data_IF_920472180455
#
_entry.id   IF_920472180455
#
_cell.length_a   1.000
_cell.length_b   1.000
_cell.length_c   1.000
_cell.angle_alpha   90.00
_cell.angle_beta   90.00
_cell.angle_gamma   90.00
#
_symmetry.space_group_name_H-M   'P 1'
#
loop_
_entity.id
_entity.type
_entity.pdbx_description
1 polymer ?
#
# COMPACT_ATOMS: atom_id res chain seq x y z
N UNK A 1 -6.49 12.81 -2.18
CA UNK A 1 -7.89 12.42 -2.83
C UNK A 1 -8.46 13.27 -4.44
N UNK A 2 -8.35 12.69 -5.44
CA UNK A 2 -8.56 13.59 -6.93
C UNK A 2 -10.03 12.45 -7.32
N UNK A 3 -9.89 10.98 -7.20
CA UNK A 3 -10.17 9.86 -8.00
C UNK A 3 -11.65 9.33 -7.73
N UNK A 4 -12.47 10.00 -6.52
CA UNK A 4 -13.57 9.24 -6.10
C UNK A 4 -14.61 9.99 -7.19
N UNK A 5 -14.63 10.36 -8.00
CA UNK A 5 -14.94 10.41 -9.21
C UNK A 5 -15.18 10.51 -10.43
N UNK A 6 -14.32 9.41 -10.85
CA UNK A 6 -13.83 9.35 -12.87
C UNK A 6 -15.35 8.52 -13.07
N UNK A 7 -15.87 7.69 -12.34
CA UNK A 7 -16.91 6.44 -12.36
C UNK A 7 -18.31 6.48 -13.04
N UNK A 8 -18.69 7.78 -13.33
CA UNK A 8 -19.83 8.08 -14.31
C UNK A 8 -19.58 7.95 -15.28
N UNK A 9 -19.53 6.78 -15.50
CA UNK A 9 -19.49 6.27 -17.14
C UNK A 9 -20.41 6.85 -18.29
N UNK A 10 -21.80 7.78 -17.83
CA UNK A 10 -22.33 8.25 -18.41
C UNK A 10 -21.57 9.79 -18.89
N UNK A 11 -21.13 10.42 -18.15
CA UNK A 11 -20.25 11.91 -18.55
C UNK A 11 -18.69 11.89 -18.69
N UNK A 12 -17.57 10.02 -18.77
CA UNK A 12 -16.81 10.34 -19.20
C UNK A 12 -16.43 9.59 -20.44
N UNK A 13 -17.49 8.97 -20.86
CA UNK A 13 -17.46 8.20 -21.76
C UNK A 13 -16.79 8.31 -23.79
N UNK A 14 -16.52 9.69 -23.74
CA UNK A 14 -15.66 10.15 -24.43
C UNK A 14 -14.28 10.26 -24.25
N UNK A 15 -13.31 10.16 -23.00
CA UNK A 15 -12.53 10.11 -22.50
C UNK A 15 -11.84 8.49 -22.39
N UNK A 16 -13.07 7.87 -22.23
CA UNK A 16 -12.17 6.24 -22.51
C UNK A 16 -10.78 5.89 -22.60
N UNK A 17 -10.91 6.43 -23.69
CA UNK A 17 -9.35 5.30 -24.66
C UNK A 17 -8.10 6.04 -23.72
N UNK A 18 -8.29 7.37 -23.12
CA UNK A 18 -7.20 7.95 -21.92
C UNK A 18 -7.01 6.90 -21.16
N UNK A 19 -8.21 7.04 -20.77
CA UNK A 19 -7.90 5.77 -19.26
C UNK A 19 -7.23 4.67 -19.18
N UNK A 20 -7.76 3.90 -20.56
CA UNK A 20 -7.18 2.37 -20.87
C UNK A 20 -5.80 2.97 -20.80
N UNK A 21 -5.21 4.00 -21.46
CA UNK A 21 -3.57 4.10 -21.70
C UNK A 21 -2.91 4.31 -19.95
N UNK A 22 -3.58 5.41 -19.20
CA UNK A 22 -3.28 5.77 -17.78
C UNK A 22 -3.07 4.73 -17.17
N UNK A 23 -4.23 3.32 -16.95
CA UNK A 23 -4.16 2.55 -16.49
C UNK A 23 -3.34 1.35 -17.06
N UNK A 24 -2.82 0.82 -17.76
CA UNK A 24 -1.86 0.21 -19.35
C UNK A 24 -0.57 0.75 -18.40
N UNK A 25 0.09 1.78 -18.26
CA UNK A 25 0.76 2.47 -17.76
C UNK A 25 1.00 2.21 -16.16
N UNK A 26 0.09 2.40 -15.59
CA UNK A 26 0.33 2.47 -13.93
C UNK A 26 1.03 0.93 -13.51
N UNK A 27 -0.15 -0.16 -14.52
CA UNK A 27 0.28 -1.37 -14.26
C UNK A 27 1.34 -1.71 -14.63
N UNK A 28 2.29 -1.24 -15.64
CA UNK A 28 3.48 -1.64 -16.49
C UNK A 28 4.32 -1.27 -15.27
N UNK A 29 4.21 -0.16 -14.54
CA UNK A 29 5.01 0.37 -13.62
C UNK A 29 5.11 -0.64 -12.20
N UNK A 30 4.01 -0.68 -11.90
CA UNK A 30 3.65 -1.64 -10.67
C UNK A 30 4.03 -3.28 -10.80
N UNK A 31 4.09 -3.44 -11.94
CA UNK A 31 4.70 -5.01 -12.32
C UNK A 31 6.40 -5.17 -12.44
N UNK A 32 6.96 -3.61 -13.31
CA UNK A 32 8.61 -3.49 -13.01
C UNK A 32 8.93 -3.56 -11.66
N UNK A 33 8.20 -2.51 -10.96
CA UNK A 33 8.63 -2.32 -9.61
C UNK A 33 8.12 -3.84 -8.58
N UNK A 34 7.40 -4.43 -9.10
CA UNK A 34 7.15 -5.73 -8.41
C UNK A 34 8.50 -6.91 -8.17
N UNK A 35 8.99 -7.13 -9.99
CA UNK A 35 10.14 -7.66 -10.31
C UNK A 35 11.33 -6.88 -9.55
N UNK A 36 11.30 -5.49 -9.20
CA UNK A 36 12.65 -5.11 -8.93
C UNK A 36 12.96 -5.77 -7.69
N UNK A 37 11.46 -5.49 -6.82
CA UNK A 37 11.30 -5.79 -5.30
C UNK A 37 12.15 -7.28 -5.45
N UNK A 38 11.57 -8.01 -6.01
CA UNK A 38 11.87 -9.15 -5.81
C UNK A 38 13.02 -9.55 -5.70
N UNK A 39 14.03 -9.00 -6.80
CA UNK A 39 15.61 -9.01 -7.55
C UNK A 39 16.25 -8.23 -6.18
N UNK A 40 16.13 -7.14 -5.54
CA UNK A 40 16.62 -6.67 -4.63
C UNK A 40 16.45 -7.60 -3.57
N UNK A 41 15.38 -8.60 -3.17
CA UNK A 41 15.31 -9.52 -2.18
C UNK A 41 16.51 -10.52 -2.38
N UNK A 42 16.22 -11.08 -3.44
CA UNK A 42 17.52 -12.01 -3.77
C UNK A 42 18.97 -11.57 -3.72
N UNK A 43 19.39 -10.41 -3.86
CA UNK A 43 20.82 -9.61 -3.99
C UNK A 43 20.94 -9.61 -2.71
N UNK A 44 20.04 -9.14 -1.78
CA UNK A 44 19.53 -8.73 -0.32
C UNK A 44 19.95 -10.05 0.26
N UNK A 45 19.60 -11.34 0.15
CA UNK A 45 20.13 -12.18 0.71
C UNK A 45 21.19 -13.25 0.32
N UNK A 46 21.70 -12.83 -0.70
CA UNK A 46 22.82 -13.12 -1.28
C UNK A 46 24.14 -12.88 -0.66
N UNK A 47 23.86 -11.31 -0.07
CA UNK A 47 25.37 -10.85 0.22
C UNK A 47 25.21 -11.27 1.76
N UNK A 48 26.61 -11.61 2.15
CA UNK A 48 26.86 -12.70 3.26
C UNK A 48 28.07 -11.28 4.49
N UNK A 49 27.95 -9.78 3.70
CA UNK A 49 28.86 -9.07 4.22
C UNK A 49 28.06 -8.08 5.59
N UNK A 50 26.86 -7.97 4.78
CA UNK A 50 25.96 -7.10 5.71
C UNK A 50 25.47 -7.60 6.90
N UNK A 51 25.30 -6.82 7.47
CA UNK A 51 25.01 -7.09 9.53
C UNK A 51 23.56 -7.33 9.06
N UNK A 52 22.89 -8.52 10.31
CA UNK A 52 21.34 -9.19 9.83
C UNK A 52 20.40 -8.03 10.25
N UNK A 53 20.94 -7.39 10.91
CA UNK A 53 19.65 -6.14 11.23
C UNK A 53 19.34 -5.13 10.03
N UNK A 54 20.59 -5.08 9.79
CA UNK A 54 20.00 -4.28 8.27
C UNK A 54 20.09 -4.93 7.19
N UNK A 55 20.00 -5.97 6.94
CA UNK A 55 19.41 -7.41 6.00
C UNK A 55 17.63 -7.09 6.16
N UNK A 56 17.75 -7.81 7.55
CA UNK A 56 16.16 -7.82 8.08
C UNK A 56 15.09 -6.55 7.15
N UNK A 57 15.87 -5.50 8.16
CA UNK A 57 14.85 -4.02 7.42
C UNK A 57 14.86 -3.88 6.09
N UNK A 58 15.58 -3.98 5.52
CA UNK A 58 15.37 -4.12 3.20
C UNK A 58 14.83 -4.61 3.19
N UNK A 59 14.86 -5.71 3.47
CA UNK A 59 13.89 -7.25 3.47
C UNK A 59 12.35 -6.60 3.85
N UNK A 60 12.05 -6.39 4.57
CA UNK A 60 10.72 -6.00 5.58
C UNK A 60 10.07 -4.94 4.80
N UNK A 61 10.83 -3.79 4.71
CA UNK A 61 11.00 -2.47 3.81
C UNK A 61 10.09 -2.89 2.18
N UNK A 62 11.02 -3.97 1.75
CA UNK A 62 10.49 -4.35 0.37
C UNK A 62 9.35 -4.80 0.30
N UNK A 63 9.01 -5.88 1.26
CA UNK A 63 7.80 -6.81 1.60
C UNK A 63 6.76 -5.71 2.11
N UNK A 64 6.67 -4.63 2.75
CA UNK A 64 5.70 -4.11 3.13
C UNK A 64 5.33 -2.97 1.51
N UNK A 65 6.05 -2.47 0.94
CA UNK A 65 5.87 -2.35 -0.61
C UNK A 65 5.20 -2.74 -1.64
N UNK A 66 5.66 -4.08 -1.67
CA UNK A 66 5.15 -4.77 -2.46
C UNK A 66 3.36 -5.24 -2.35
N UNK A 67 3.07 -4.93 -0.31
CA UNK A 67 1.90 -5.62 -0.14
C UNK A 67 0.92 -4.06 -0.71
N UNK A 68 2.06 -2.75 -0.26
CA UNK A 68 1.36 -1.27 -0.90
C UNK A 68 0.62 -1.80 -2.13
N UNK A 69 1.54 -2.23 -3.26
CA UNK A 69 1.13 -2.62 -4.34
C UNK A 69 0.54 -3.59 -4.95
N UNK A 70 0.12 -4.72 -4.06
CA UNK A 70 -0.84 -5.43 -4.29
C UNK A 70 -2.48 -4.62 -3.63
N UNK A 71 -2.51 -3.64 -2.61
CA UNK A 71 -3.34 -3.29 -2.67
C UNK A 71 -4.33 -2.44 -2.95
N UNK A 72 -3.42 -1.70 -3.91
CA UNK A 72 -3.29 -0.36 -4.55
C UNK A 72 -4.00 -1.24 -6.19
N UNK A 73 -3.42 -2.15 -6.35
CA UNK A 73 -4.13 -2.76 -7.89
C UNK A 73 -5.48 -3.39 -7.47
N UNK A 74 -6.07 -4.18 -6.27
CA UNK A 74 -7.11 -4.51 -5.70
C UNK A 74 -8.02 -2.99 -5.86
N UNK A 75 -7.68 -2.42 -5.21
CA UNK A 75 -8.54 -1.01 -5.38
C UNK A 75 -8.91 -0.86 -7.06
N UNK A 76 -7.61 -0.43 -7.41
CA UNK A 76 -7.58 -0.09 -8.88
C UNK A 76 -9.25 -1.25 -9.72
N UNK A 77 -8.71 -2.78 -9.77
CA UNK A 77 -9.54 -3.63 -9.97
C UNK A 77 -11.15 -3.50 -9.57
N UNK A 78 -11.37 -3.12 -8.25
CA UNK A 78 -12.31 -3.07 -8.03
C UNK A 78 -13.55 -1.70 -8.31
N UNK A 79 -12.61 -0.19 -8.57
CA UNK A 79 -12.54 0.50 -9.51
C UNK A 79 -12.88 -0.01 -10.82
N UNK A 80 -12.20 -0.17 -11.40
CA UNK A 80 -12.55 -0.64 -13.36
C UNK A 80 -13.87 -1.65 -13.04
N UNK A 81 -13.78 -2.54 -12.49
CA UNK A 81 -14.47 -4.08 -12.27
C UNK A 81 -15.95 -4.07 -11.75
N UNK A 82 -16.06 -2.92 -10.50
CA UNK A 82 -16.97 -2.92 -9.68
C UNK A 82 -18.40 -2.53 -10.19
N UNK A 83 -19.34 -2.82 -9.23
CA UNK A 83 -20.79 -2.03 -9.72
C UNK A 83 -20.90 -0.94 -9.56
N UNK A 84 -21.83 -0.52 -10.75
CA UNK A 84 -21.72 1.19 -10.89
C UNK A 84 -22.68 2.20 -9.80
N UNK A 85 -23.27 1.10 -8.95
CA UNK A 85 -23.88 1.45 -7.14
C UNK A 85 -22.84 2.12 -6.90
N UNK A 86 -23.24 3.07 -5.88
CA UNK A 86 -21.99 3.93 -4.71
C UNK A 86 -21.63 3.24 -4.33
N UNK A 87 -20.39 2.24 -4.28
CA UNK A 87 -19.29 1.88 -3.06
C UNK A 87 -19.08 2.70 -2.60
N UNK A 88 -18.82 2.50 -1.24
CA UNK A 88 -17.76 3.25 -0.30
C UNK A 88 -16.77 2.30 -0.76
N UNK A 89 -15.56 3.42 -0.96
CA UNK A 89 -13.69 2.86 -1.36
C UNK A 89 -13.47 3.03 -0.25
N UNK A 90 -13.77 3.65 0.88
CA UNK A 90 -13.45 4.21 1.82
C UNK A 90 -12.80 3.38 3.28
N UNK A 91 -13.51 2.50 3.31
CA UNK A 91 -13.14 0.82 4.05
C UNK A 91 -11.68 0.45 3.91
N UNK A 92 -12.11 0.40 2.68
CA UNK A 92 -10.36 -0.35 1.76
C UNK A 92 -9.34 0.37 1.71
N UNK A 93 -9.50 1.55 1.64
CA UNK A 93 -8.46 2.85 1.72
C UNK A 93 -8.30 2.65 3.19
N UNK A 94 -8.75 2.92 4.40
CA UNK A 94 -8.84 2.42 5.71
C UNK A 94 -7.90 1.39 6.13
N UNK A 95 -8.60 0.09 5.54
CA UNK A 95 -7.60 -0.96 5.76
C UNK A 95 -6.35 -1.11 5.13
N UNK A 96 -6.25 -1.01 4.31
CA UNK A 96 -4.87 -0.57 3.55
C UNK A 96 -3.90 -0.12 4.55
N UNK A 97 -4.50 1.45 5.18
CA UNK A 97 -3.51 2.59 5.68
C UNK A 97 -3.11 1.80 6.96
N UNK A 98 -4.31 1.23 8.00
CA UNK A 98 -4.23 0.88 9.05
C UNK A 98 -3.37 -0.79 9.01
N UNK A 99 -3.30 -1.85 7.78
CA UNK A 99 -2.03 -2.69 7.42
C UNK A 99 -0.45 -2.06 7.22
N UNK A 100 -0.12 -0.38 6.84
CA UNK A 100 1.05 -0.32 6.86
C UNK A 100 1.37 0.22 8.02
N UNK A 101 0.04 0.48 8.69
CA UNK A 101 0.75 1.35 9.96
C UNK A 101 1.40 -0.38 11.02
N UNK A 102 0.55 -1.31 11.08
CA UNK A 102 0.73 -2.13 11.51
C UNK A 102 2.01 -3.14 10.86
N UNK A 103 2.38 -2.92 9.97
CA UNK A 103 3.61 -3.53 9.34
C UNK A 103 4.97 -2.76 9.49
N UNK A 104 4.71 -1.45 9.78
CA UNK A 104 5.70 -0.63 9.86
C UNK A 104 5.92 -0.58 11.56
N UNK A 105 4.76 -0.89 12.44
CA UNK A 105 4.85 -1.62 13.84
C UNK A 105 5.37 -2.23 13.89
N UNK A 106 5.59 -3.32 13.62
CA UNK A 106 6.53 -4.88 13.53
C UNK A 106 7.68 -4.42 13.46
N UNK A 107 7.98 -3.90 12.03
CA UNK A 107 9.51 -3.37 12.02
C UNK A 107 10.36 -2.78 12.90
N UNK A 108 9.24 -1.70 13.41
CA UNK A 108 10.00 -1.14 14.74
C UNK A 108 9.92 -2.10 15.88
N UNK A 109 9.30 -2.48 16.26
CA UNK A 109 9.13 -3.35 17.53
C UNK A 109 10.31 -4.27 17.31
N UNK A 110 10.64 -5.31 16.39
CA UNK A 110 12.00 -5.87 16.09
C UNK A 110 12.97 -5.27 16.52
N UNK A 111 13.27 -4.08 15.94
CA UNK A 111 14.25 -2.75 16.12
C UNK A 111 14.69 -2.16 17.64
N UNK A 112 13.35 -1.95 18.27
CA UNK A 112 13.66 -1.53 19.39
C UNK A 112 13.37 -2.82 20.72
N UNK A 113 14.20 -2.44 21.84
CA UNK A 113 13.69 -3.38 22.90
C UNK A 113 12.58 -2.30 23.54
N UNK A 114 11.75 -3.28 24.65
CA UNK A 114 9.90 -2.89 24.93
C UNK A 114 9.86 -1.92 25.04
N UNK A 115 10.37 -0.34 25.29
CA UNK A 115 10.28 0.83 25.58
C UNK A 115 9.13 1.96 24.10
N UNK A 116 9.69 1.44 23.01
CA UNK A 116 9.20 2.04 22.22
C UNK A 116 7.68 1.77 21.66
N UNK A 117 6.96 0.59 21.97
CA UNK A 117 6.03 0.25 21.87
C UNK A 117 5.02 0.73 22.19
N UNK A 118 4.76 1.04 23.78
CA UNK A 118 3.70 1.73 24.58
C UNK A 118 3.25 3.10 23.83
N UNK A 119 4.33 3.57 23.11
CA UNK A 119 4.31 5.55 22.69
C UNK A 119 3.44 5.16 20.99
N UNK A 120 3.94 3.87 20.30
CA UNK A 120 3.25 3.88 18.86
C UNK A 120 1.89 3.10 19.30
N UNK A 121 1.05 2.25 20.16
CA UNK A 121 0.31 2.37 20.63
C UNK A 121 -0.62 3.15 20.96
N UNK A 122 0.08 4.39 21.68
CA UNK A 122 -0.59 5.32 22.11
C UNK A 122 -1.22 6.51 20.56
N UNK A 123 0.10 6.39 19.71
CA UNK A 123 0.02 7.10 18.94
C UNK A 123 -1.48 6.53 17.86
N UNK A 124 -1.09 5.08 17.74
CA UNK A 124 -2.17 4.59 16.95
C UNK A 124 -3.45 4.94 17.35
N UNK A 125 -3.40 4.58 18.53
CA UNK A 125 -5.08 5.06 19.15
C UNK A 125 -5.67 6.40 18.80
N UNK A 126 -4.59 7.22 18.78
CA UNK A 126 -5.15 8.79 19.15
C UNK A 126 -5.57 9.00 17.34
N UNK A 127 -4.75 8.05 16.50
CA UNK A 127 -5.05 8.57 15.02
C UNK A 127 -6.24 7.80 15.02
N UNK A 128 -7.14 6.84 15.53
CA UNK A 128 -7.81 5.36 15.10
C UNK A 128 -8.80 6.55 15.60
N UNK A 129 -8.75 6.78 16.88
CA UNK A 129 -9.92 7.99 17.63
C UNK A 129 -10.23 9.43 16.91
N UNK A 130 -8.64 10.02 16.38
CA UNK A 130 -9.15 11.54 15.73
C UNK A 130 -9.96 10.83 14.14
N UNK A 131 -9.86 9.98 13.99
CA UNK A 131 -10.65 9.77 12.49
C UNK A 131 -12.38 8.97 12.45
N UNK A 132 -12.38 8.13 14.01
CA UNK A 132 -13.51 8.19 14.69
C UNK A 132 -14.52 9.51 14.81
N UNK A 133 -14.10 10.65 15.19
CA UNK A 133 -14.65 11.78 15.44
C UNK A 133 -15.11 12.59 13.88
N UNK A 134 -14.46 12.22 12.91
CA UNK A 134 -14.59 12.49 11.38
C UNK A 134 -15.67 11.56 10.64
#
# INVERSE_FOLDING_TARGET
>A
MYFVNYLNRNRTGPFFPMFEIIYGVEISLIISAFVAGIIVICMTLKTRKLHLLIRLRIISGIINDLVYITSRLLVMHHEYFGLTEYVETLPLIFGTMMKQIFLGYMTLLYESSANSTLLFFLLQEAILFSLAIF
#
